data_IF_001720191529
#
_entry.id   IF_001720191529
#
_cell.length_a   1.000
_cell.length_b   1.000
_cell.length_c   1.000
_cell.angle_alpha   90.00
_cell.angle_beta   90.00
_cell.angle_gamma   90.00
#
_symmetry.space_group_name_H-M   'P 1'
#
loop_
_entity.id
_entity.type
_entity.pdbx_description
1 polymer ?
#
# COMPACT_ATOMS: atom_id res chain seq x y z
N UNK A 1 -39.95 38.55 10.69
CA UNK A 1 -40.12 37.06 10.76
C UNK A 1 -38.73 36.26 10.32
N UNK A 2 -37.78 36.73 9.70
CA UNK A 2 -37.08 35.97 8.38
C UNK A 2 -35.65 36.01 8.69
N UNK A 3 -35.08 36.55 10.24
CA UNK A 3 -33.60 36.58 10.66
C UNK A 3 -33.11 35.37 11.75
N UNK A 4 -33.69 34.64 11.89
CA UNK A 4 -33.90 33.15 12.22
C UNK A 4 -33.13 31.91 11.57
N UNK A 5 -33.67 31.78 10.16
CA UNK A 5 -33.17 30.78 9.34
C UNK A 5 -31.70 30.48 9.22
N UNK A 6 -31.62 32.43 8.54
CA UNK A 6 -30.46 32.14 8.31
C UNK A 6 -28.63 31.90 8.99
N UNK A 7 -29.16 31.93 10.48
CA UNK A 7 -28.31 31.91 11.24
C UNK A 7 -27.92 30.44 11.60
N UNK A 8 -29.33 29.51 11.39
CA UNK A 8 -29.09 27.75 11.31
C UNK A 8 -28.51 27.17 10.38
N UNK A 9 -28.07 27.61 9.02
CA UNK A 9 -28.13 27.06 8.13
C UNK A 9 -26.33 26.82 8.27
N UNK A 10 -26.06 28.13 8.56
CA UNK A 10 -24.48 28.92 9.25
C UNK A 10 -23.77 28.32 9.95
N UNK A 11 -24.50 27.80 10.98
CA UNK A 11 -24.13 27.19 11.84
C UNK A 11 -24.23 25.45 11.22
N UNK A 12 -25.16 24.76 10.93
CA UNK A 12 -24.80 23.32 10.17
C UNK A 12 -23.83 23.48 9.29
N UNK A 13 -23.47 24.12 8.37
CA UNK A 13 -22.67 24.56 7.81
C UNK A 13 -21.08 24.39 7.82
N UNK A 14 -20.76 24.95 9.13
CA UNK A 14 -20.02 24.99 10.16
C UNK A 14 -19.67 24.20 10.74
N UNK A 15 -20.61 22.72 11.40
CA UNK A 15 -19.85 22.05 11.72
C UNK A 15 -20.06 20.52 10.65
N UNK A 16 -20.17 20.77 9.62
CA UNK A 16 -20.37 19.45 8.56
C UNK A 16 -18.64 20.10 8.07
N UNK A 17 -18.35 21.13 8.34
CA UNK A 17 -16.81 21.15 7.42
C UNK A 17 -15.58 21.09 9.05
N UNK A 18 -16.00 20.93 10.43
CA UNK A 18 -15.35 20.89 11.43
C UNK A 18 -15.67 18.95 11.82
N UNK A 19 -16.34 18.17 11.24
CA UNK A 19 -16.55 17.03 11.93
C UNK A 19 -15.54 16.47 10.71
N UNK A 20 -14.63 16.10 11.30
CA UNK A 20 -13.54 14.78 10.09
C UNK A 20 -14.76 13.61 9.73
N UNK A 21 -14.64 13.59 8.37
CA UNK A 21 -15.36 12.79 7.82
C UNK A 21 -15.15 11.04 8.17
N UNK A 22 -15.57 11.16 9.70
CA UNK A 22 -15.16 9.38 9.63
C UNK A 22 -15.58 8.64 8.64
N UNK A 23 -14.84 8.74 7.53
CA UNK A 23 -14.66 7.34 6.72
C UNK A 23 -14.82 6.12 7.36
N UNK A 24 -15.93 5.34 6.80
CA UNK A 24 -16.94 4.42 7.66
C UNK A 24 -16.06 3.28 6.74
N UNK A 25 -15.06 3.48 6.78
CA UNK A 25 -14.03 2.14 6.33
C UNK A 25 -13.93 1.39 7.15
N UNK A 26 -14.50 -0.36 7.29
CA UNK A 26 -14.35 -1.08 8.29
C UNK A 26 -12.99 -1.75 8.47
N UNK A 27 -11.92 -1.02 7.56
CA UNK A 27 -10.66 -1.92 7.97
C UNK A 27 -9.81 -0.86 8.40
N UNK A 28 -9.71 0.20 8.69
CA UNK A 28 -8.56 1.63 8.49
C UNK A 28 -7.77 1.72 9.90
N UNK A 29 -8.83 1.36 11.00
CA UNK A 29 -7.39 1.36 12.22
C UNK A 29 -6.99 0.83 12.61
N UNK A 30 -6.66 -0.88 12.12
CA UNK A 30 -5.82 -1.66 12.15
C UNK A 30 -4.74 -1.03 11.68
N UNK A 31 -4.86 -0.33 10.14
CA UNK A 31 -3.75 -0.18 8.96
C UNK A 31 -3.02 1.18 9.63
N UNK A 32 -3.98 1.98 10.05
CA UNK A 32 -3.40 3.06 10.38
C UNK A 32 -2.50 3.02 12.32
N UNK A 33 -2.38 1.91 12.61
CA UNK A 33 -2.16 1.59 14.22
C UNK A 33 -0.72 1.19 13.90
N UNK A 34 -0.93 -0.08 12.47
CA UNK A 34 0.35 -0.37 12.34
C UNK A 34 1.22 0.62 11.40
N UNK A 35 1.17 1.86 11.15
CA UNK A 35 1.76 3.05 10.49
C UNK A 35 2.73 3.31 11.38
N UNK A 36 2.54 3.31 12.68
CA UNK A 36 3.06 3.67 13.99
C UNK A 36 4.10 2.50 13.98
N UNK A 37 4.00 1.29 14.03
CA UNK A 37 4.59 -0.05 15.37
C UNK A 37 5.67 -0.29 14.51
N UNK A 38 5.58 -0.28 12.88
CA UNK A 38 6.20 -1.15 12.23
C UNK A 38 7.86 -1.04 11.14
N UNK A 39 8.02 0.45 11.23
CA UNK A 39 9.07 1.15 10.76
C UNK A 39 9.45 0.25 9.44
N UNK A 40 10.46 1.39 8.64
CA UNK A 40 11.43 0.63 7.48
C UNK A 40 11.19 -1.32 7.18
N UNK A 41 11.13 -1.43 8.62
CA UNK A 41 11.72 -3.27 8.53
C UNK A 41 10.64 -4.39 7.86
N UNK A 42 9.63 -3.60 8.56
CA UNK A 42 8.17 -4.54 7.53
C UNK A 42 7.25 -3.85 7.21
N UNK A 43 6.21 -4.34 6.05
CA UNK A 43 5.33 -4.25 5.59
C UNK A 43 4.39 -5.17 5.52
N UNK A 44 2.76 -5.02 5.38
CA UNK A 44 1.88 -5.50 5.08
C UNK A 44 1.55 -5.29 4.02
N UNK A 45 0.81 -6.80 3.29
CA UNK A 45 -0.14 -7.13 1.87
C UNK A 45 -0.84 -7.96 2.09
N UNK A 46 -1.93 -7.99 1.40
CA UNK A 46 -2.79 -8.82 1.00
C UNK A 46 -2.64 -10.22 2.88
N UNK A 47 -3.17 -9.37 3.33
CA UNK A 47 -3.02 -10.06 4.52
C UNK A 47 -1.88 -11.33 5.12
N UNK A 48 -0.82 -10.58 5.05
CA UNK A 48 0.63 -11.76 5.24
C UNK A 48 1.78 -10.22 5.33
N UNK A 49 2.47 -10.50 6.30
CA UNK A 49 4.03 -9.52 6.70
C UNK A 49 4.68 -9.82 6.04
N UNK A 50 5.57 -8.50 5.31
CA UNK A 50 6.50 -8.90 4.65
C UNK A 50 7.90 -8.33 5.56
N UNK A 51 9.20 -9.23 5.65
CA UNK A 51 9.88 -8.11 6.82
C UNK A 51 11.06 -8.46 5.75
N UNK A 52 12.14 -7.30 6.33
CA UNK A 52 13.59 -7.24 6.01
C UNK A 52 13.66 -6.05 4.57
N UNK A 53 13.39 -5.01 4.71
CA UNK A 53 13.33 -4.42 3.36
C UNK A 53 15.53 -4.76 2.57
N UNK A 54 15.39 -4.87 1.20
CA UNK A 54 16.43 -5.15 1.10
C UNK A 54 17.36 -3.65 1.12
N UNK A 55 18.88 -3.38 0.37
CA UNK A 55 18.82 -2.31 -0.41
C UNK A 55 18.30 -1.84 -1.69
N UNK A 56 18.64 -0.54 -1.42
CA UNK A 56 17.91 0.18 -3.15
C UNK A 56 18.30 -0.39 -4.14
N UNK A 57 17.39 -1.30 -5.30
CA UNK A 57 18.02 -1.41 -6.33
C UNK A 57 17.62 -0.98 -7.42
N UNK A 58 18.15 -0.21 -8.38
CA UNK A 58 17.88 0.39 -9.89
C UNK A 58 16.60 -0.94 -10.23
N UNK A 59 16.24 -0.16 -11.45
CA UNK A 59 15.64 -1.14 -12.78
C UNK A 59 16.21 -1.82 -13.18
N UNK A 60 17.55 -1.69 -13.50
CA UNK A 60 18.34 -2.90 -14.25
C UNK A 60 18.67 -4.18 -13.35
N UNK A 61 19.35 -4.28 -12.09
CA UNK A 61 19.51 -4.92 -11.02
C UNK A 61 18.30 -5.49 -10.55
N UNK A 62 16.78 -4.95 -10.44
CA UNK A 62 15.91 -5.65 -10.27
C UNK A 62 15.37 -6.50 -10.95
N UNK A 63 15.54 -6.08 -12.50
CA UNK A 63 15.44 -7.37 -14.00
C UNK A 63 15.80 -8.68 -14.33
N UNK A 64 17.47 -8.45 -13.94
CA UNK A 64 18.51 -9.06 -13.97
C UNK A 64 18.54 -9.90 -12.57
N UNK A 65 18.14 -9.04 -11.30
CA UNK A 65 18.32 -10.32 -9.84
C UNK A 65 17.49 -11.36 -9.94
N UNK A 66 15.94 -10.88 -10.14
CA UNK A 66 14.47 -10.94 -10.03
C UNK A 66 13.45 -11.25 -11.11
N UNK A 67 13.76 -10.66 -12.28
CA UNK A 67 13.05 -10.52 -13.67
C UNK A 67 12.83 -11.83 -14.34
N UNK A 68 13.70 -12.76 -14.02
CA UNK A 68 13.79 -13.95 -14.91
C UNK A 68 13.25 -13.82 -16.83
N UNK A 69 13.83 -12.87 -16.84
CA UNK A 69 13.68 -12.27 -18.38
C UNK A 69 12.40 -11.92 -18.86
N UNK A 70 11.37 -11.65 -17.57
CA UNK A 70 10.37 -10.89 -17.78
C UNK A 70 10.31 -9.40 -17.25
N UNK A 71 9.61 -8.52 -17.70
CA UNK A 71 9.95 -6.93 -17.18
C UNK A 71 8.62 -6.79 -16.28
N UNK A 72 8.87 -6.48 -14.85
CA UNK A 72 8.36 -5.50 -14.26
C UNK A 72 7.16 -4.62 -14.57
N UNK A 73 5.89 -4.79 -13.72
CA UNK A 73 4.74 -4.04 -14.05
C UNK A 73 4.26 -3.89 -13.18
N UNK A 74 3.19 -2.58 -13.07
CA UNK A 74 2.73 -2.50 -11.94
C UNK A 74 1.51 -2.98 -11.36
N UNK A 75 1.52 -3.62 -10.29
CA UNK A 75 0.52 -4.15 -10.61
C UNK A 75 -1.40 -3.21 -9.71
N UNK A 76 -1.21 -2.07 -9.52
CA UNK A 76 -2.10 -1.39 -9.15
C UNK A 76 -2.06 -1.06 -7.90
N UNK A 77 -1.96 -2.21 -6.72
CA UNK A 77 -1.58 -1.75 -5.59
C UNK A 77 -0.55 -0.42 -5.19
N UNK A 78 -0.82 -0.71 -3.97
CA UNK A 78 0.06 0.13 -3.01
C UNK A 78 0.20 -0.44 -1.82
N UNK A 79 1.61 -0.04 -1.46
CA UNK A 79 1.70 -0.80 -0.16
C UNK A 79 2.86 0.62 0.92
N UNK A 80 2.31 0.96 2.12
CA UNK A 80 3.10 2.07 2.49
C UNK A 80 3.32 3.62 1.48
N UNK A 81 2.30 3.50 0.79
CA UNK A 81 1.76 4.80 0.07
C UNK A 81 2.58 4.45 -1.55
N UNK A 82 3.75 3.34 -1.29
CA UNK A 82 4.59 3.19 -2.90
C UNK A 82 3.48 2.09 -3.95
N UNK A 83 4.40 2.23 -5.09
CA UNK A 83 3.36 0.95 -5.81
C UNK A 83 4.27 0.21 -6.01
N UNK A 84 3.26 -1.19 -6.00
CA UNK A 84 3.66 -2.54 -5.93
C UNK A 84 3.79 -3.20 -7.63
N UNK A 85 5.10 -3.77 -7.46
CA UNK A 85 5.80 -4.28 -8.73
C UNK A 85 5.78 -5.55 -8.85
N UNK A 86 5.27 -6.38 -10.02
CA UNK A 86 5.50 -7.68 -10.20
C UNK A 86 5.60 -7.97 -11.42
N UNK A 87 6.07 -9.41 -11.76
CA UNK A 87 5.98 -9.73 -13.45
C UNK A 87 4.94 -10.44 -13.50
N UNK A 88 4.38 -10.90 -15.15
CA UNK A 88 3.36 -11.01 -15.55
C UNK A 88 3.07 -12.44 -15.15
N UNK A 89 3.89 -13.12 -15.17
CA UNK A 89 4.05 -14.62 -14.63
C UNK A 89 3.27 -14.91 -13.08
N UNK A 90 4.34 -13.94 -12.32
CA UNK A 90 4.26 -14.27 -10.65
C UNK A 90 2.30 -13.73 -10.87
N UNK A 91 2.16 -12.95 -11.53
CA UNK A 91 0.75 -12.45 -11.71
C UNK A 91 -0.21 -13.24 -11.90
N UNK A 92 -0.48 -13.75 -12.96
CA UNK A 92 -0.73 -15.40 -13.33
C UNK A 92 -0.88 -16.34 -12.20
N UNK A 93 -0.19 -16.76 -11.97
CA UNK A 93 0.02 -17.64 -10.84
C UNK A 93 -0.51 -17.46 -9.74
N UNK A 94 0.08 -16.57 -8.94
CA UNK A 94 -0.95 -15.82 -7.65
C UNK A 94 -2.52 -15.67 -7.89
N UNK A 95 -3.24 -15.29 -9.04
CA UNK A 95 -4.46 -15.20 -9.13
C UNK A 95 -4.84 -16.83 -9.89
N UNK A 96 -4.13 -17.66 -10.29
CA UNK A 96 -4.47 -19.15 -10.27
C UNK A 96 -4.70 -20.17 -9.01
N UNK A 97 -3.35 -19.51 -8.39
CA UNK A 97 -3.66 -20.46 -7.56
C UNK A 97 -3.61 -19.79 -5.93
N UNK A 98 -4.45 -18.95 -5.78
CA UNK A 98 -5.25 -18.07 -4.79
C UNK A 98 -3.62 -17.75 -3.28
N UNK A 99 -2.52 -17.53 -4.28
CA UNK A 99 -1.53 -17.63 -3.29
C UNK A 99 -1.22 -16.16 -3.23
N UNK A 100 -0.14 -15.63 -2.58
CA UNK A 100 0.48 -14.64 -2.59
C UNK A 100 2.17 -14.67 -3.21
N UNK A 101 2.90 -13.59 -3.22
CA UNK A 101 4.14 -13.53 -3.96
C UNK A 101 4.89 -13.70 -2.87
N UNK A 102 6.01 -14.38 -2.72
CA UNK A 102 6.98 -14.25 -1.56
C UNK A 102 7.70 -12.96 -1.52
N UNK A 103 8.13 -12.72 -2.55
CA UNK A 103 8.85 -11.28 -2.94
C UNK A 103 7.87 -9.66 -3.09
N UNK A 104 8.03 -8.66 -2.36
CA UNK A 104 7.26 -7.91 -2.86
C UNK A 104 7.98 -6.57 -3.34
N UNK A 105 7.99 -5.93 -4.24
CA UNK A 105 8.68 -4.99 -5.08
C UNK A 105 7.90 -3.97 -5.13
N UNK A 106 8.81 -2.86 -4.25
CA UNK A 106 8.02 -1.47 -4.26
C UNK A 106 8.64 -0.43 -4.59
N UNK A 107 8.32 0.20 -5.54
CA UNK A 107 9.12 1.19 -6.27
C UNK A 107 8.87 2.74 -5.21
N UNK A 108 10.34 3.28 -5.66
CA UNK A 108 10.06 4.53 -4.14
C UNK A 108 10.29 5.65 -5.51
N UNK A 109 9.70 7.33 -4.95
CA UNK A 109 10.34 8.14 -5.79
C UNK A 109 10.85 8.19 -6.38
N UNK A 110 12.69 7.96 -6.20
CA UNK A 110 13.77 8.22 -6.79
C UNK A 110 14.01 7.40 -7.89
N UNK A 111 12.83 6.20 -8.12
CA UNK A 111 12.59 5.02 -9.02
C UNK A 111 13.35 4.02 -8.77
N UNK A 112 14.25 3.88 -8.08
CA UNK A 112 14.66 2.81 -7.16
C UNK A 112 13.70 2.00 -6.65
N UNK A 113 13.62 0.51 -5.87
CA UNK A 113 13.29 -0.60 -5.53
C UNK A 113 13.71 -0.73 -4.21
N UNK A 114 12.72 -1.15 -3.45
CA UNK A 114 13.19 -1.93 -2.08
C UNK A 114 12.24 -3.44 -2.22
N UNK A 115 12.56 -4.17 -2.04
CA UNK A 115 12.18 -5.81 -1.66
C UNK A 115 12.13 -6.37 -0.62
N UNK A 116 10.80 -6.70 -0.06
CA UNK A 116 10.64 -7.15 0.90
C UNK A 116 10.55 -8.55 1.14
N UNK A 117 10.54 -9.72 1.75
CA UNK A 117 10.13 -11.08 2.09
C UNK A 117 9.22 -11.76 2.69
N UNK A 118 8.54 -12.59 2.29
CA UNK A 118 7.00 -12.98 3.08
C UNK A 118 8.13 -13.33 4.51
N UNK A 119 7.28 -13.21 5.41
CA UNK A 119 7.56 -13.66 6.89
C UNK A 119 7.00 -15.21 7.19
N UNK A 120 7.31 -16.46 7.97
CA UNK A 120 7.24 -17.33 7.91
C UNK A 120 7.39 -18.04 6.12
N UNK A 121 7.69 -19.32 6.11
CA UNK A 121 8.19 -19.65 4.83
C UNK A 121 6.91 -20.27 4.32
N UNK A 122 7.00 -20.60 3.11
CA UNK A 122 6.00 -20.86 2.09
C UNK A 122 4.90 -21.36 2.75
#
# INVERSE_FOLDING_TARGET
MILSFAGLVLVVALVIKTTPILFNDGGNLHQKLHWIVYGYDRVWYHNRTYLGPSKEINWNELESTYGQGEKFIATGDKVIGLPVYDTPRSLAFQKQRNVVSTLLFLKKPDGNFVVYSLSGGP
#
